data_IF_879405484335
#
_entry.id   IF_879405484335
#
_cell.length_a   1.000
_cell.length_b   1.000
_cell.length_c   1.000
_cell.angle_alpha   90.00
_cell.angle_beta   90.00
_cell.angle_gamma   90.00
#
_symmetry.space_group_name_H-M   'P 1'
#
loop_
_entity.id
_entity.type
_entity.pdbx_description
1 polymer ?
#
# COMPACT_ATOMS: atom_id res chain seq x y z
N UNK A 1 -15.19 6.96 -1.07
CA UNK A 1 -14.12 6.45 0.40
C UNK A 1 -13.43 5.02 -0.03
N UNK A 2 -14.34 4.14 -0.79
CA UNK A 2 -14.30 2.65 -0.58
C UNK A 2 -12.75 1.98 -1.92
N UNK A 3 -13.21 3.38 -3.43
CA UNK A 3 -11.84 3.62 -4.12
C UNK A 3 -10.51 4.13 -3.54
N UNK A 4 -10.09 4.53 -2.10
CA UNK A 4 -9.01 4.70 -1.59
C UNK A 4 -8.54 3.82 -0.25
N UNK A 5 -9.78 2.90 0.41
CA UNK A 5 -9.88 1.85 1.33
C UNK A 5 -9.18 0.80 0.67
N UNK A 6 -9.90 0.05 -0.71
CA UNK A 6 -9.22 -1.01 -0.80
C UNK A 6 -7.77 -1.24 -1.77
N UNK A 7 -7.33 -0.12 -2.85
CA UNK A 7 -5.98 -0.56 -2.80
C UNK A 7 -5.02 -0.39 -2.06
N UNK A 8 -5.62 0.77 -0.44
CA UNK A 8 -4.52 0.98 0.73
C UNK A 8 -4.67 -0.55 1.33
N UNK A 9 -5.72 -0.54 1.45
CA UNK A 9 -5.50 -2.60 2.13
C UNK A 9 -4.76 -3.50 1.80
N UNK A 10 -5.18 -3.46 -0.01
CA UNK A 10 -3.78 -4.30 -0.58
C UNK A 10 -2.74 -4.01 -0.76
N UNK A 11 -1.93 -3.01 -0.20
CA UNK A 11 -0.97 -2.75 -0.57
C UNK A 11 -0.19 -3.10 1.35
N UNK A 12 -1.33 -2.53 2.18
CA UNK A 12 -0.86 -2.49 3.41
C UNK A 12 -0.66 -4.64 4.06
N UNK A 13 -1.86 -5.10 3.27
CA UNK A 13 -1.70 -6.29 3.76
C UNK A 13 -0.33 -7.26 2.49
N UNK A 14 0.04 -7.19 1.28
CA UNK A 14 1.16 -7.06 0.71
C UNK A 14 2.48 -6.84 1.28
N UNK A 15 2.73 -5.96 2.11
CA UNK A 15 3.55 -5.63 3.04
C UNK A 15 3.84 -6.21 4.30
N UNK A 16 2.92 -6.89 5.01
CA UNK A 16 2.62 -7.50 6.04
C UNK A 16 3.31 -9.22 5.89
N UNK A 17 2.30 -9.34 4.80
CA UNK A 17 2.61 -10.96 4.05
C UNK A 17 4.03 -11.18 4.27
N UNK A 18 4.59 -9.98 3.11
CA UNK A 18 6.08 -9.65 3.00
C UNK A 18 6.99 -9.63 4.40
N UNK A 19 6.41 -8.92 5.56
CA UNK A 19 7.00 -9.25 6.61
C UNK A 19 8.06 -7.44 6.16
N UNK A 20 7.44 -6.34 5.63
CA UNK A 20 8.52 -5.58 5.05
C UNK A 20 8.58 -4.32 5.96
N UNK A 21 7.40 -4.66 6.90
CA UNK A 21 7.22 -3.16 8.12
C UNK A 21 7.50 -3.77 8.69
N UNK A 22 8.50 -3.27 10.66
CA UNK A 22 8.85 -3.75 11.36
C UNK A 22 7.81 -3.75 12.26
N UNK A 23 6.45 -2.82 12.08
CA UNK A 23 5.36 -2.28 12.87
C UNK A 23 4.32 -2.49 11.97
N UNK A 24 3.27 -3.15 12.80
CA UNK A 24 2.00 -3.11 12.20
C UNK A 24 1.04 -1.96 11.94
N UNK A 25 1.05 -1.50 10.88
CA UNK A 25 0.55 -0.18 10.35
C UNK A 25 -0.66 0.52 10.47
N UNK A 26 -0.92 1.66 11.49
CA UNK A 26 -2.01 1.74 11.71
C UNK A 26 -3.06 2.23 10.55
N UNK A 27 -3.93 0.82 10.12
CA UNK A 27 -5.09 0.91 8.74
C UNK A 27 -5.80 2.50 9.21
N UNK A 28 -6.30 3.53 9.93
CA UNK A 28 -6.96 4.45 10.42
C UNK A 28 -6.53 5.27 9.47
N UNK A 29 -5.04 5.24 9.93
CA UNK A 29 -3.45 6.86 9.48
C UNK A 29 -3.73 6.86 8.01
N UNK A 30 -3.09 5.16 7.80
CA UNK A 30 -2.66 4.80 6.36
C UNK A 30 -4.00 5.21 4.97
N UNK A 31 -5.22 5.19 5.59
CA UNK A 31 -6.47 5.40 4.71
C UNK A 31 -6.70 6.83 4.53
N UNK A 32 -6.37 7.77 5.98
CA UNK A 32 -6.40 9.31 5.52
C UNK A 32 -5.13 10.06 5.33
N UNK A 33 -4.15 9.00 5.03
CA UNK A 33 -2.94 10.22 4.65
C UNK A 33 -3.46 10.84 3.13
N UNK A 34 -2.41 11.48 2.81
CA UNK A 34 -2.71 11.73 1.13
C UNK A 34 -2.12 11.20 0.92
N UNK A 35 -2.57 11.02 -1.00
CA UNK A 35 -2.11 10.34 -1.99
C UNK A 35 -0.36 10.03 -2.17
N UNK A 36 -0.05 11.36 -2.11
CA UNK A 36 1.78 11.47 -2.06
C UNK A 36 2.43 10.76 -1.00
N UNK A 37 1.87 11.03 0.50
CA UNK A 37 2.08 10.95 1.54
C UNK A 37 1.79 8.98 1.18
N UNK A 38 1.02 8.51 0.95
CA UNK A 38 0.82 6.97 0.93
C UNK A 38 1.48 6.78 0.05
N UNK A 39 1.72 6.99 -1.25
CA UNK A 39 2.90 6.40 -2.52
C UNK A 39 4.20 6.58 -1.64
N UNK A 40 4.80 7.49 -1.42
CA UNK A 40 6.11 7.80 -0.61
C UNK A 40 6.62 6.52 0.29
N UNK A 41 5.52 6.28 1.59
CA UNK A 41 5.81 5.62 2.82
C UNK A 41 5.73 4.24 2.48
N UNK A 42 4.54 4.01 1.65
CA UNK A 42 4.26 2.73 1.71
C UNK A 42 4.78 1.65 0.19
N UNK A 43 4.83 2.54 -0.56
CA UNK A 43 5.48 2.14 -2.03
C UNK A 43 7.19 2.73 -2.77
N UNK A 44 7.14 3.68 -2.59
CA UNK A 44 8.33 4.02 -2.98
C UNK A 44 9.54 3.95 -1.55
N UNK A 45 8.74 3.76 -0.18
CA UNK A 45 10.11 2.88 0.39
C UNK A 45 10.85 1.68 0.34
N UNK A 46 10.33 1.03 -0.37
CA UNK A 46 10.21 -0.70 -0.87
C UNK A 46 11.03 -0.28 -2.04
N UNK A 47 11.91 0.30 -3.00
CA UNK A 47 12.24 -0.19 -3.93
C UNK A 47 12.47 -1.44 -4.80
N UNK A 48 12.81 -2.41 -4.21
CA UNK A 48 12.35 -4.02 -4.71
C UNK A 48 11.29 -4.56 -5.05
N UNK A 49 10.15 -3.66 -4.12
CA UNK A 49 8.75 -4.02 -4.32
C UNK A 49 8.23 -3.14 -4.71
N UNK A 50 8.69 -2.48 -5.40
CA UNK A 50 7.59 -0.84 -5.82
C UNK A 50 7.08 -1.33 -6.55
N UNK A 51 7.41 -2.06 -7.41
CA UNK A 51 6.60 -2.29 -8.86
C UNK A 51 5.24 -3.37 -8.38
N UNK A 52 5.19 -4.49 -7.72
CA UNK A 52 4.45 -5.18 -7.13
C UNK A 52 3.29 -4.53 -5.90
N UNK A 53 3.82 -3.31 -5.28
CA UNK A 53 3.04 -2.67 -4.61
C UNK A 53 2.56 -1.86 -5.30
N UNK A 54 2.83 -1.16 -6.27
CA UNK A 54 1.94 -0.06 -7.17
C UNK A 54 0.90 -0.79 -7.91
N UNK A 55 1.28 -2.21 -8.15
CA UNK A 55 0.52 -3.12 -9.07
C UNK A 55 -1.15 -3.66 -8.19
N UNK A 56 -0.29 -4.25 -7.01
CA UNK A 56 -1.61 -3.99 -5.92
C UNK A 56 -2.56 -2.30 -5.64
N UNK A 57 -1.39 -1.39 -5.27
CA UNK A 57 -2.18 -0.49 -5.18
C UNK A 57 -2.95 0.33 -6.15
N UNK A 58 -2.72 -0.67 -7.39
CA UNK A 58 -3.23 0.46 -8.83
C UNK A 58 -5.27 -0.84 -8.78
N UNK A 59 -5.25 -1.87 -8.20
CA UNK A 59 -6.27 -2.83 -8.36
C UNK A 59 -6.64 -3.21 -9.37
N UNK A 60 -5.15 -3.87 -9.89
CA UNK A 60 -5.36 -5.21 -11.28
C UNK A 60 -6.16 -4.76 -12.35
N UNK A 61 -5.27 -4.67 -13.44
CA UNK A 61 -5.60 -4.76 -14.82
C UNK A 61 -5.19 -5.63 -15.38
N UNK A 62 -5.19 -6.82 -14.46
CA UNK A 62 -5.32 -8.22 -15.07
C UNK A 62 -6.73 -8.86 -14.62
N UNK A 63 -7.62 -9.36 -15.36
CA UNK A 63 -8.62 -9.89 -16.11
C UNK A 63 -8.31 -9.93 -17.74
#
# INVERSE_FOLDING_TARGET
MEERVFPRHQVLNLLMAKKLLKKEPSFANAIFLPEAEFLGKYIASFPAEAEELLMAYKGHLLV
#
